data_IF_615921485537
#
_entry.id   IF_615921485537
#
_cell.length_a   1.000
_cell.length_b   1.000
_cell.length_c   1.000
_cell.angle_alpha   90.00
_cell.angle_beta   90.00
_cell.angle_gamma   90.00
#
_symmetry.space_group_name_H-M   'P 1'
#
loop_
_entity.id
_entity.type
_entity.pdbx_description
1 polymer ?
#
# COMPACT_ATOMS: atom_id res chain seq x y z
N UNK A 1 -26.06 5.62 -32.12
CA UNK A 1 -26.04 5.89 -30.63
C UNK A 1 -24.77 7.15 -30.19
N UNK A 2 -24.87 7.86 -29.45
CA UNK A 2 -24.36 9.44 -29.28
C UNK A 2 -23.42 9.15 -27.48
N UNK A 3 -22.40 8.71 -27.37
CA UNK A 3 -22.16 8.50 -26.02
C UNK A 3 -22.03 9.92 -25.34
N UNK A 4 -22.87 10.27 -24.46
CA UNK A 4 -22.64 11.24 -23.65
C UNK A 4 -21.49 11.53 -22.95
N UNK A 5 -20.34 12.48 -22.90
CA UNK A 5 -19.32 12.59 -21.93
C UNK A 5 -20.00 12.75 -20.49
N UNK A 6 -20.25 12.03 -19.72
CA UNK A 6 -20.05 12.75 -17.98
C UNK A 6 -18.96 13.11 -17.73
N UNK A 7 -18.92 14.86 -17.54
CA UNK A 7 -18.22 15.45 -17.01
C UNK A 7 -17.33 14.72 -15.86
N UNK A 8 -16.20 14.46 -15.81
CA UNK A 8 -15.67 13.71 -14.85
C UNK A 8 -15.18 15.07 -13.31
N UNK A 9 -15.81 14.30 -12.25
CA UNK A 9 -15.58 15.77 -11.47
C UNK A 9 -13.83 16.51 -11.22
N UNK A 10 -13.47 17.43 -11.05
CA UNK A 10 -12.46 18.20 -10.83
C UNK A 10 -11.70 17.28 -9.98
N UNK A 11 -10.94 16.42 -9.85
CA UNK A 11 -9.69 15.74 -9.22
C UNK A 11 -8.27 16.36 -9.34
N UNK A 12 -8.20 17.35 -9.74
CA UNK A 12 -6.82 18.23 -9.82
C UNK A 12 -6.72 19.03 -8.86
N UNK A 13 -7.45 20.07 -8.39
CA UNK A 13 -7.63 20.70 -7.09
C UNK A 13 -7.51 20.37 -5.92
N UNK A 14 -8.38 18.99 -5.42
CA UNK A 14 -8.20 18.01 -4.02
C UNK A 14 -6.96 17.53 -4.11
N UNK A 15 -6.04 17.17 -5.13
CA UNK A 15 -4.77 16.88 -4.72
C UNK A 15 -3.79 17.83 -4.34
N UNK A 16 -3.83 19.03 -4.38
CA UNK A 16 -2.95 19.77 -4.45
C UNK A 16 -2.93 20.32 -3.05
N UNK A 17 -4.69 20.60 -2.72
CA UNK A 17 -5.19 21.23 -1.20
C UNK A 17 -4.27 20.03 -0.57
N UNK A 18 -5.27 19.07 -0.31
CA UNK A 18 -4.56 18.10 0.46
C UNK A 18 -2.79 17.94 0.70
N UNK A 19 -2.02 18.18 -0.53
CA UNK A 19 -0.04 18.00 0.04
C UNK A 19 0.17 19.57 0.91
N UNK A 20 -0.58 20.73 0.29
CA UNK A 20 -0.29 21.92 0.86
C UNK A 20 -1.09 21.86 2.53
N UNK A 21 -1.90 21.25 2.69
CA UNK A 21 -2.41 21.23 3.99
C UNK A 21 -1.80 19.96 4.90
N UNK A 22 -1.57 18.82 4.42
CA UNK A 22 -0.54 17.91 5.14
C UNK A 22 0.73 18.36 4.99
N UNK A 23 1.58 19.44 4.26
CA UNK A 23 2.81 19.98 4.62
C UNK A 23 2.61 20.81 5.54
N UNK A 24 1.90 21.70 5.61
CA UNK A 24 1.44 22.63 6.47
C UNK A 24 1.41 22.31 8.18
N UNK A 25 0.41 20.72 8.03
CA UNK A 25 0.23 20.35 9.38
C UNK A 25 1.84 19.65 9.73
N UNK A 26 2.46 18.96 9.07
CA UNK A 26 3.71 18.18 9.38
C UNK A 26 4.83 19.16 9.97
N UNK A 27 4.92 20.55 8.67
CA UNK A 27 5.40 21.42 10.06
C UNK A 27 5.06 22.00 11.02
N UNK A 28 3.89 22.07 11.29
CA UNK A 28 3.41 22.78 12.26
C UNK A 28 3.96 22.12 13.33
N UNK A 29 3.14 20.44 13.12
CA UNK A 29 4.06 19.34 14.40
C UNK A 29 4.79 19.27 14.76
N UNK A 30 6.24 19.50 13.41
CA UNK A 30 7.56 19.31 13.60
C UNK A 30 7.95 20.56 14.97
N UNK A 31 7.28 21.96 14.60
CA UNK A 31 7.69 23.13 15.51
C UNK A 31 7.21 22.41 17.06
N UNK A 32 5.67 21.84 16.89
CA UNK A 32 5.27 21.96 18.22
C UNK A 32 6.29 20.77 19.21
N UNK A 33 6.64 19.65 18.25
CA UNK A 33 7.31 18.82 18.93
C UNK A 33 8.59 18.85 18.98
N UNK A 34 9.65 19.90 18.51
CA UNK A 34 10.45 20.36 18.60
C UNK A 34 10.50 21.23 19.68
N UNK A 35 9.80 22.13 20.26
CA UNK A 35 9.55 22.96 21.25
C UNK A 35 9.38 22.05 22.52
N UNK A 36 8.87 20.78 22.37
CA UNK A 36 8.50 20.10 23.43
C UNK A 36 9.69 19.22 23.76
N UNK A 37 10.48 19.06 22.82
CA UNK A 37 11.63 17.96 22.75
C UNK A 37 12.35 18.98 23.71
N UNK A 38 12.72 20.43 23.63
CA UNK A 38 13.48 21.33 24.04
C UNK A 38 13.67 21.85 25.31
N UNK A 39 12.35 21.69 25.76
CA UNK A 39 11.94 21.71 27.05
C UNK A 39 12.34 20.47 28.31
N UNK A 40 11.70 19.64 27.42
CA UNK A 40 12.02 18.22 27.90
C UNK A 40 13.81 18.07 28.48
N UNK A 41 14.61 18.60 27.27
CA UNK A 41 15.28 18.34 27.86
C UNK A 41 16.92 19.65 28.39
N UNK A 42 15.83 20.63 28.48
CA UNK A 42 16.59 21.92 29.38
C UNK A 42 15.99 21.55 30.76
N UNK A 43 15.30 20.90 31.03
CA UNK A 43 14.78 20.06 32.37
C UNK A 43 15.36 19.14 33.17
N UNK A 44 15.63 18.47 31.89
CA UNK A 44 16.87 16.83 32.17
C UNK A 44 17.99 17.53 32.13
N UNK A 45 18.33 18.31 31.48
CA UNK A 45 19.90 18.97 32.19
C UNK A 45 19.66 20.05 33.18
N UNK A 46 18.64 20.21 33.95
CA UNK A 46 18.41 21.01 35.16
C UNK A 46 18.76 19.97 35.70
N UNK A 47 18.24 18.94 35.91
CA UNK A 47 18.13 18.04 37.00
C UNK A 47 19.78 17.23 37.46
N UNK A 48 20.59 17.11 36.25
CA UNK A 48 22.09 16.73 36.64
C UNK A 48 22.58 17.74 37.40
N UNK A 49 22.50 18.83 37.64
CA UNK A 49 22.95 19.81 38.55
C UNK A 49 22.67 20.37 40.25
N UNK A 50 21.37 19.65 40.45
CA UNK A 50 20.79 19.90 41.62
C UNK A 50 21.82 18.98 42.19
N UNK A 51 22.40 19.34 43.57
CA UNK A 51 22.88 19.18 44.54
C UNK A 51 21.59 18.76 45.71
N UNK A 52 21.52 17.71 46.26
CA UNK A 52 20.61 17.73 47.13
C UNK A 52 20.67 18.66 48.81
N UNK A 53 20.73 19.86 48.42
CA UNK A 53 21.35 20.15 49.57
C UNK A 53 19.70 20.59 50.73
N UNK A 54 19.47 19.85 51.15
CA UNK A 54 18.11 20.05 52.33
C UNK A 54 18.20 21.29 52.89
N UNK A 55 18.21 22.16 52.77
CA UNK A 55 17.72 23.39 52.77
C UNK A 55 16.77 23.94 52.93
N UNK A 56 15.71 23.63 54.29
CA UNK A 56 14.30 23.96 54.53
C UNK A 56 14.25 25.58 54.68
N UNK A 57 14.34 26.36 53.83
CA UNK A 57 13.96 27.61 53.45
C UNK A 57 12.55 28.05 53.76
N UNK A 58 12.07 28.42 55.30
CA UNK A 58 10.87 28.86 55.38
C UNK A 58 10.83 30.45 55.15
N UNK A 59 9.74 30.98 54.41
CA UNK A 59 9.45 32.27 53.81
C UNK A 59 9.61 32.83 52.38
N UNK A 60 9.00 32.22 51.26
CA UNK A 60 8.67 32.79 50.23
C UNK A 60 7.16 32.44 49.60
N UNK A 61 6.12 33.65 50.13
CA UNK A 61 4.85 33.36 49.26
C UNK A 61 5.06 33.75 48.21
N UNK A 62 4.85 32.94 47.22
CA UNK A 62 4.98 33.17 45.70
C UNK A 62 3.45 34.12 45.36
N UNK A 63 3.47 35.44 45.04
CA UNK A 63 2.38 36.19 44.67
C UNK A 63 3.33 36.65 43.42
N UNK A 64 3.12 36.48 42.64
CA UNK A 64 2.95 36.86 40.70
C UNK A 64 1.96 36.20 40.01
N UNK A 65 0.85 36.56 39.90
CA UNK A 65 0.03 35.85 38.67
C UNK A 65 0.14 36.87 37.30
N UNK A 66 0.48 36.52 36.71
CA UNK A 66 -0.33 36.75 34.90
C UNK A 66 0.61 35.47 34.00
N UNK A 67 -0.03 35.65 32.87
CA UNK A 67 0.25 34.53 31.58
C UNK A 67 1.31 33.31 31.60
N UNK A 68 0.01 32.12 31.77
CA UNK A 68 0.06 31.18 31.81
C UNK A 68 0.28 29.54 32.44
N UNK A 69 -0.78 28.63 32.46
CA UNK A 69 -1.00 27.68 32.69
C UNK A 69 0.04 26.89 32.82
N UNK A 70 1.20 26.85 33.63
CA UNK A 70 2.57 25.98 33.73
C UNK A 70 2.14 24.92 34.25
N UNK A 71 1.67 23.86 34.23
CA UNK A 71 1.98 22.51 35.09
C UNK A 71 3.14 22.21 35.70
N UNK A 72 3.93 21.53 36.55
CA UNK A 72 5.12 21.19 37.13
C UNK A 72 5.85 20.54 35.56
N UNK A 73 7.14 21.20 35.40
CA UNK A 73 7.76 20.73 34.20
C UNK A 73 7.21 19.18 33.70
N UNK A 74 6.95 18.27 33.97
CA UNK A 74 7.70 16.97 33.55
C UNK A 74 6.21 16.81 32.65
N UNK A 75 4.99 17.30 33.21
CA UNK A 75 3.61 16.41 32.98
C UNK A 75 3.34 17.36 31.39
N UNK A 76 4.10 18.41 31.74
CA UNK A 76 3.44 19.61 30.62
C UNK A 76 4.52 19.04 29.50
N UNK A 77 5.61 18.85 29.48
CA UNK A 77 6.16 18.62 28.44
C UNK A 77 5.93 17.10 28.01
N UNK A 78 5.40 16.25 28.61
CA UNK A 78 5.22 14.73 28.02
C UNK A 78 3.60 15.06 27.06
N UNK A 79 2.75 16.06 27.69
CA UNK A 79 1.39 16.23 27.06
C UNK A 79 2.05 17.12 25.56
N UNK A 80 3.12 17.70 25.54
CA UNK A 80 3.28 18.52 24.22
C UNK A 80 3.71 17.57 23.28
N UNK A 81 5.18 16.38 24.04
CA UNK A 81 5.28 15.42 23.42
C UNK A 81 4.40 14.64 22.58
N UNK A 82 3.05 14.23 23.44
CA UNK A 82 2.20 13.29 22.64
C UNK A 82 1.33 13.98 22.11
N UNK A 83 1.04 15.32 21.93
CA UNK A 83 -0.08 15.83 21.06
C UNK A 83 0.95 16.35 19.70
N UNK A 84 1.84 16.60 19.89
CA UNK A 84 3.39 16.97 18.84
C UNK A 84 3.30 15.21 18.01
N UNK A 85 3.54 14.34 18.94
CA UNK A 85 3.59 12.70 17.79
C UNK A 85 2.47 12.52 17.36
N UNK A 86 1.52 12.83 17.80
CA UNK A 86 -0.27 12.43 17.13
C UNK A 86 -0.37 13.78 15.70
N UNK A 87 0.35 14.93 15.85
CA UNK A 87 0.00 15.74 14.58
C UNK A 87 1.34 15.23 13.81
N UNK A 88 2.47 14.79 14.10
CA UNK A 88 3.43 14.40 13.14
C UNK A 88 3.02 13.00 12.34
N UNK A 89 2.23 11.93 12.95
CA UNK A 89 1.95 10.94 12.56
C UNK A 89 0.72 11.01 11.44
N UNK A 90 -0.28 12.22 12.30
CA UNK A 90 -1.63 12.59 10.91
C UNK A 90 -0.94 12.96 9.92
N UNK A 91 0.02 14.22 9.71
CA UNK A 91 0.70 14.37 8.70
C UNK A 91 1.75 13.72 7.89
N UNK A 92 2.16 12.71 8.45
CA UNK A 92 2.87 12.14 7.35
C UNK A 92 2.11 11.15 6.86
N UNK A 93 0.61 10.46 7.76
CA UNK A 93 -0.03 10.02 6.64
C UNK A 93 -0.64 10.66 5.55
N UNK A 94 -1.31 12.44 6.11
CA UNK A 94 -2.22 12.66 4.91
C UNK A 94 -0.39 12.87 3.47
N UNK A 95 0.31 13.16 3.76
CA UNK A 95 0.93 13.26 2.53
C UNK A 95 1.42 11.69 1.85
N UNK A 96 1.36 10.30 2.93
CA UNK A 96 1.48 9.59 2.02
C UNK A 96 0.60 9.16 1.24
N UNK A 97 -0.81 9.21 1.63
CA UNK A 97 -2.23 9.69 1.13
C UNK A 97 -2.29 10.10 -0.06
N UNK A 98 -1.56 11.36 -0.14
CA UNK A 98 -1.20 11.87 -1.09
C UNK A 98 -0.17 11.77 -2.23
N UNK A 99 0.57 10.94 -1.92
CA UNK A 99 1.77 10.73 -3.33
C UNK A 99 1.30 8.94 -3.58
N UNK A 100 -0.06 8.68 -2.69
CA UNK A 100 0.09 7.18 -3.12
C UNK A 100 -0.94 7.04 -4.51
N UNK A 101 -1.34 8.07 -4.74
CA UNK A 101 -1.94 7.72 -6.22
C UNK A 101 -1.01 8.28 -7.32
N UNK A 102 -0.13 8.68 -7.03
CA UNK A 102 1.08 9.10 -8.04
C UNK A 102 1.79 7.80 -8.00
N UNK A 103 2.66 6.93 -7.06
CA UNK A 103 3.25 6.01 -7.12
C UNK A 103 2.19 4.83 -7.54
N UNK A 104 1.19 4.65 -7.60
CA UNK A 104 0.23 3.68 -8.28
C UNK A 104 0.16 3.80 -9.56
N UNK A 105 0.44 4.93 -10.22
CA UNK A 105 0.08 5.09 -11.92
C UNK A 105 1.85 5.16 -12.10
N UNK A 106 2.68 5.24 -11.29
CA UNK A 106 4.20 4.47 -11.99
C UNK A 106 3.78 3.24 -12.15
N UNK A 107 3.76 2.35 -10.56
CA UNK A 107 3.79 1.28 -10.75
C UNK A 107 2.64 0.47 -11.93
N UNK A 108 1.86 0.98 -11.87
CA UNK A 108 0.75 0.57 -13.08
C UNK A 108 1.62 0.58 -14.62
N UNK A 109 2.46 1.57 -15.06
CA UNK A 109 3.35 1.99 -15.95
C UNK A 109 4.26 0.65 -16.32
N UNK A 110 5.04 0.47 -15.17
CA UNK A 110 6.10 -0.21 -15.24
C UNK A 110 5.43 -1.67 -15.23
N UNK A 111 4.67 -2.07 -14.65
CA UNK A 111 3.99 -3.67 -14.70
C UNK A 111 3.08 -3.97 -15.84
N UNK A 112 2.55 -3.24 -16.32
CA UNK A 112 1.80 -2.99 -17.69
C UNK A 112 2.73 -4.09 -18.76
N UNK A 113 3.55 -3.53 -18.86
CA UNK A 113 4.13 -5.02 -20.08
C UNK A 113 4.36 -6.37 -19.41
N UNK A 114 4.29 -6.72 -18.21
CA UNK A 114 4.40 -7.98 -17.69
C UNK A 114 2.88 -9.02 -17.48
N UNK A 115 2.15 -8.00 -17.18
CA UNK A 115 0.79 -8.59 -16.87
C UNK A 115 0.47 -8.08 -18.19
N UNK A 116 0.58 -7.54 -19.35
CA UNK A 116 0.52 -8.00 -21.16
C UNK A 116 0.63 -9.21 -21.33
N UNK A 117 1.91 -9.84 -21.12
CA UNK A 117 2.85 -10.70 -21.36
C UNK A 117 1.86 -12.21 -20.85
N UNK A 118 1.89 -11.76 -20.02
CA UNK A 118 1.19 -12.77 -18.88
C UNK A 118 -0.76 -12.96 -19.62
N UNK A 119 -1.03 -12.27 -19.77
CA UNK A 119 -3.02 -12.17 -20.58
C UNK A 119 -2.14 -12.78 -22.02
N UNK A 120 -1.43 -12.31 -22.54
CA UNK A 120 -1.26 -12.80 -23.97
C UNK A 120 -0.82 -14.56 -23.82
N UNK A 121 0.52 -14.78 -22.69
CA UNK A 121 0.24 -16.62 -22.49
C UNK A 121 -0.89 -16.84 -22.10
N UNK A 122 -1.95 -16.56 -21.50
CA UNK A 122 -3.22 -17.31 -20.92
C UNK A 122 -4.48 -16.91 -22.23
N UNK A 123 -4.44 -15.76 -23.26
CA UNK A 123 -5.13 -15.94 -24.30
C UNK A 123 -4.58 -16.47 -25.57
N UNK A 124 -3.17 -16.92 -25.24
CA UNK A 124 -3.02 -17.76 -27.09
C UNK A 124 -3.45 -19.42 -26.48
N UNK A 125 -4.31 -19.73 -25.91
CA UNK A 125 -4.84 -20.90 -25.94
C UNK A 125 -3.96 -22.27 -25.52
N UNK A 126 -2.69 -21.87 -25.45
CA UNK A 126 -1.71 -23.01 -24.70
C UNK A 126 -2.16 -23.85 -23.81
N UNK A 127 -2.38 -22.86 -22.76
CA UNK A 127 -2.87 -23.33 -21.35
C UNK A 127 -1.45 -23.31 -20.66
N UNK A 128 -1.67 -23.47 -19.22
CA UNK A 128 -0.45 -23.85 -18.38
C UNK A 128 -0.43 -24.73 -18.15
N UNK A 129 0.82 -25.35 -18.73
CA UNK A 129 0.95 -26.59 -18.64
C UNK A 129 0.16 -27.76 -19.50
N UNK A 130 -0.52 -27.19 -20.71
CA UNK A 130 -1.34 -28.34 -21.09
C UNK A 130 -2.58 -28.88 -20.57
N UNK A 131 -3.20 -28.21 -19.17
CA UNK A 131 -4.30 -27.93 -18.83
C UNK A 131 -4.97 -26.89 -19.37
N UNK A 132 -6.22 -27.06 -20.36
CA UNK A 132 -7.09 -26.01 -21.47
C UNK A 132 -6.94 -26.70 -22.69
N UNK A 133 -5.92 -27.41 -23.17
CA UNK A 133 -6.38 -27.90 -24.61
C UNK A 133 -7.95 -28.82 -24.54
N UNK A 134 -8.87 -28.04 -25.15
CA UNK A 134 -10.04 -28.34 -25.80
C UNK A 134 -9.72 -30.09 -26.53
N UNK A 135 -10.21 -30.64 -25.88
CA UNK A 135 -9.99 -32.57 -26.39
C UNK A 135 -10.74 -32.19 -28.11
N UNK A 136 -11.51 -31.52 -28.19
CA UNK A 136 -11.89 -31.09 -29.64
C UNK A 136 -10.68 -30.85 -30.97
N UNK A 137 -9.43 -30.33 -30.27
CA UNK A 137 -8.71 -30.73 -31.22
C UNK A 137 -8.23 -31.71 -32.19
N UNK A 138 -8.08 -32.64 -30.76
CA UNK A 138 -7.27 -34.18 -31.07
C UNK A 138 -8.48 -34.65 -32.23
N UNK A 139 -9.48 -34.56 -31.79
CA UNK A 139 -10.77 -35.27 -32.16
C UNK A 139 -11.34 -35.05 -33.57
N UNK A 140 -10.82 -33.59 -33.87
CA UNK A 140 -11.00 -33.26 -35.27
C UNK A 140 -9.75 -33.69 -36.31
N UNK A 141 -8.90 -33.94 -35.53
CA UNK A 141 -7.61 -34.67 -36.50
C UNK A 141 -8.17 -35.90 -37.27
N UNK A 142 -8.95 -37.00 -36.17
CA UNK A 142 -8.73 -38.07 -36.72
C UNK A 142 -9.94 -38.70 -37.30
N UNK A 143 -9.48 -38.38 -39.13
CA UNK A 143 -10.52 -38.87 -39.89
C UNK A 143 -11.07 -40.01 -39.83
N UNK A 144 -10.19 -41.30 -39.35
CA UNK A 144 -10.30 -42.45 -39.73
C UNK A 144 -11.30 -43.27 -39.16
N UNK A 145 -11.29 -44.77 -39.18
CA UNK A 145 -12.09 -45.69 -39.15
C UNK A 145 -12.00 -45.76 -37.90
N UNK A 146 -13.44 -46.42 -37.24
CA UNK A 146 -13.79 -46.55 -35.72
C UNK A 146 -12.79 -48.01 -35.25
N UNK A 147 -12.15 -48.18 -34.52
CA UNK A 147 -11.91 -49.91 -33.54
C UNK A 147 -13.04 -50.00 -33.32
N UNK A 148 -12.73 -51.48 -34.04
CA UNK A 148 -14.10 -52.55 -33.11
C UNK A 148 -14.11 -53.02 -32.04
N UNK A 149 -12.61 -53.13 -31.39
CA UNK A 149 -12.84 -53.45 -29.97
C UNK A 149 -12.90 -52.43 -28.71
N UNK A 150 -12.30 -50.99 -29.07
CA UNK A 150 -12.75 -50.17 -28.00
C UNK A 150 -13.21 -49.01 -28.52
N UNK A 151 -14.12 -49.02 -29.89
CA UNK A 151 -14.60 -47.91 -30.07
C UNK A 151 -13.62 -46.42 -30.31
N UNK A 152 -12.72 -46.91 -30.20
CA UNK A 152 -12.00 -45.24 -30.42
C UNK A 152 -12.11 -45.34 -31.92
N UNK A 153 -11.98 -43.53 -32.07
CA UNK A 153 -11.51 -43.11 -34.01
C UNK A 153 -10.55 -43.29 -34.29
N UNK A 154 -9.63 -43.88 -35.10
CA UNK A 154 -8.46 -43.85 -35.56
C UNK A 154 -7.90 -42.70 -36.62
N UNK A 155 -6.87 -42.63 -36.58
CA UNK A 155 -6.07 -41.39 -38.22
C UNK A 155 -6.73 -42.66 -39.31
N UNK A 156 -6.36 -42.00 -40.61
CA UNK A 156 -6.88 -42.85 -41.94
C UNK A 156 -5.53 -43.52 -42.12
N UNK A 157 -4.59 -43.64 -41.36
CA UNK A 157 -3.24 -43.93 -41.99
C UNK A 157 -2.89 -44.89 -40.73
N UNK A 158 -3.84 -44.74 -39.62
CA UNK A 158 -2.97 -46.29 -38.65
C UNK A 158 -3.51 -47.43 -38.54
N UNK A 159 -1.97 -48.05 -38.78
CA UNK A 159 -2.44 -49.50 -38.96
C UNK A 159 -2.93 -49.91 -37.80
N UNK A 160 -2.51 -49.46 -36.40
CA UNK A 160 -2.92 -49.84 -35.02
C UNK A 160 -3.72 -49.04 -34.49
N UNK A 161 -4.65 -49.11 -33.67
CA UNK A 161 -5.23 -48.72 -32.44
C UNK A 161 -4.32 -47.71 -31.64
N UNK A 162 -4.70 -46.44 -31.36
CA UNK A 162 -3.93 -45.71 -30.66
C UNK A 162 -3.83 -46.11 -28.90
N UNK A 163 -5.83 -46.61 -28.96
CA UNK A 163 -6.16 -46.56 -27.42
C UNK A 163 -5.90 -48.18 -26.93
N UNK A 164 -5.96 -49.13 -27.69
CA UNK A 164 -6.06 -50.01 -27.52
C UNK A 164 -4.92 -51.54 -28.43
N UNK A 165 -3.51 -50.93 -29.43
CA UNK A 165 -3.00 -51.45 -29.76
C UNK A 165 -3.97 -52.52 -30.73
N UNK A 166 -4.86 -52.67 -30.84
CA UNK A 166 -5.35 -54.04 -32.12
C UNK A 166 -5.52 -53.14 -33.66
N UNK A 167 -4.57 -54.21 -34.68
CA UNK A 167 -4.28 -53.93 -35.57
C UNK A 167 -5.70 -53.64 -36.40
N UNK A 168 -5.90 -52.25 -37.48
CA UNK A 168 -7.10 -52.33 -38.20
C UNK A 168 -7.42 -52.77 -39.35
N UNK A 169 -6.67 -54.09 -39.48
CA UNK A 169 -6.30 -54.45 -40.58
C UNK A 169 -7.84 -55.74 -40.84
#
# INVERSE_FOLDING_TARGET
MTRTAHPLPQTGRTRTTLRVVGGLLLVVGLCVAGLGLWGFVADANGMTSAQPSMEWSEGGFVDEADEGFTPPGGFAAMGLLAVGGFMTIGGLAALSFGTLGAQSRYVAGETMPTVKQSAAYLSDGRGVLGIGQDVDQRQESATGPYCRQCGTRNDEAARFCDSCGTSLA
#
